data_IF_537131232536
#
_entry.id   IF_537131232536
#
_cell.length_a   1.000
_cell.length_b   1.000
_cell.length_c   1.000
_cell.angle_alpha   90.00
_cell.angle_beta   90.00
_cell.angle_gamma   90.00
#
_symmetry.space_group_name_H-M   'P 1'
#
loop_
_entity.id
_entity.type
_entity.pdbx_description
1 polymer ?
#
# COMPACT_ATOMS: atom_id res chain seq x y z
N UNK A 1 -6.60 -8.73 -11.98
CA UNK A 1 -5.73 -8.89 -11.06
C UNK A 1 -5.24 -9.48 -9.94
N UNK A 2 -4.94 -10.17 -9.57
CA UNK A 2 -4.80 -10.70 -8.48
C UNK A 2 -3.66 -9.84 -7.50
N UNK A 3 -3.90 -9.25 -6.27
CA UNK A 3 -3.66 -8.80 -5.23
C UNK A 3 -2.78 -10.01 -4.28
N UNK A 4 -1.56 -9.82 -3.61
CA UNK A 4 -0.43 -10.41 -2.74
C UNK A 4 -0.98 -10.83 -1.56
N UNK A 5 -1.88 -9.14 -1.18
CA UNK A 5 -2.28 -9.88 0.55
C UNK A 5 -2.70 -7.94 0.48
N UNK A 6 -3.84 -8.09 1.84
CA UNK A 6 -4.16 -6.73 2.17
C UNK A 6 -2.70 -6.16 3.28
N UNK A 7 -2.07 -5.22 3.30
CA UNK A 7 -1.63 -4.29 3.97
C UNK A 7 -2.36 -3.27 4.56
N UNK A 8 -1.49 -2.49 6.16
CA UNK A 8 -1.90 -1.35 6.22
C UNK A 8 -0.60 -0.48 6.49
N UNK A 9 -1.01 0.94 6.15
CA UNK A 9 -0.24 1.72 6.48
C UNK A 9 0.34 1.94 7.54
N UNK A 10 1.48 1.68 8.32
CA UNK A 10 1.53 2.10 9.62
C UNK A 10 2.26 3.20 10.22
N UNK A 11 2.75 4.12 9.26
CA UNK A 11 3.14 5.66 9.03
C UNK A 11 2.65 6.18 7.59
N UNK A 12 2.72 7.70 7.97
CA UNK A 12 2.39 8.35 6.59
C UNK A 12 3.74 8.41 5.98
N UNK A 13 3.56 8.24 4.62
CA UNK A 13 4.60 9.08 3.62
C UNK A 13 3.85 9.62 2.56
N UNK A 14 4.87 10.58 2.07
CA UNK A 14 4.57 10.76 1.27
C UNK A 14 5.13 10.99 -0.19
N UNK A 15 4.57 10.84 -1.19
CA UNK A 15 5.92 10.81 -2.65
C UNK A 15 6.86 11.65 -2.94
N UNK A 16 7.96 11.62 -2.89
CA UNK A 16 8.90 12.03 -3.46
C UNK A 16 9.57 12.11 -5.32
N UNK A 17 9.14 11.02 -5.78
CA UNK A 17 8.76 11.10 -6.87
C UNK A 17 7.90 10.77 -7.78
N UNK A 18 7.17 11.14 -8.91
CA UNK A 18 6.23 10.61 -9.91
C UNK A 18 6.72 9.03 -9.84
N UNK A 19 5.29 8.14 -9.58
CA UNK A 19 5.24 6.99 -9.51
C UNK A 19 4.78 6.64 -7.59
N UNK A 20 5.27 7.19 -7.20
CA UNK A 20 5.32 6.59 -5.96
C UNK A 20 4.04 6.97 -5.45
N UNK A 21 3.36 6.41 -4.21
CA UNK A 21 2.58 6.44 -3.60
C UNK A 21 2.24 6.95 -2.57
N UNK A 22 1.25 8.24 -2.52
CA UNK A 22 1.01 8.66 -0.58
C UNK A 22 0.20 7.58 0.04
N UNK A 23 0.35 7.28 0.91
CA UNK A 23 -0.23 6.97 1.74
C UNK A 23 0.15 7.53 3.48
N UNK A 24 -1.19 7.58 4.27
CA UNK A 24 -0.99 7.66 5.54
C UNK A 24 -1.30 6.42 6.65
N UNK A 25 -0.67 6.85 7.76
CA UNK A 25 -1.15 5.99 8.97
C UNK A 25 -2.72 5.33 9.08
N UNK A 26 -3.04 4.23 8.62
CA UNK A 26 -4.22 3.56 8.95
C UNK A 26 -4.74 3.03 7.64
N UNK A 27 -4.44 3.63 6.81
CA UNK A 27 -4.89 3.38 4.92
C UNK A 27 -4.21 2.03 4.79
N UNK A 28 -5.84 0.88 4.34
CA UNK A 28 -5.74 -0.61 3.56
C UNK A 28 -5.07 -0.11 2.36
N UNK A 29 -4.00 -0.54 1.90
CA UNK A 29 -3.11 -0.86 1.00
C UNK A 29 -3.28 -2.21 -0.03
N UNK A 30 -3.96 -2.94 -1.41
CA UNK A 30 -3.57 -3.93 -1.85
C UNK A 30 -2.01 -4.16 -2.60
N UNK A 31 -1.31 -4.88 -1.64
CA UNK A 31 0.01 -4.95 -2.77
C UNK A 31 -0.19 -5.90 -3.69
N UNK A 32 0.39 -5.44 -5.00
CA UNK A 32 0.27 -5.86 -6.20
C UNK A 32 1.25 -6.64 -6.81
N UNK A 33 2.50 -6.31 -6.37
CA UNK A 33 3.84 -6.86 -6.40
C UNK A 33 4.55 -6.50 -5.19
N UNK A 34 5.54 -7.12 -5.15
CA UNK A 34 6.80 -7.18 -4.13
C UNK A 34 7.92 -7.85 -4.89
N UNK A 35 9.02 -6.55 -4.94
CA UNK A 35 9.84 -6.69 -5.07
C UNK A 35 11.09 -7.38 -4.42
N UNK A 36 11.63 -8.53 -4.87
CA UNK A 36 12.81 -8.49 -3.78
C UNK A 36 14.37 -7.92 -3.70
N UNK A 37 14.39 -7.53 -4.61
CA UNK A 37 15.74 -6.90 -4.72
C UNK A 37 15.53 -4.82 -4.34
N UNK A 38 14.39 -4.65 -4.56
CA UNK A 38 14.37 -3.53 -4.15
C UNK A 38 13.11 -2.99 -3.13
N UNK A 39 13.44 -2.31 -2.25
CA UNK A 39 12.99 -2.48 -1.06
C UNK A 39 10.90 -1.43 -0.90
N UNK A 40 10.77 -1.48 -2.19
CA UNK A 40 9.74 -0.86 -2.73
C UNK A 40 8.67 -1.85 -3.41
N UNK A 41 7.66 -1.75 -2.66
CA UNK A 41 6.62 -2.41 -3.20
C UNK A 41 4.98 -2.15 -4.10
N UNK A 42 4.77 -2.29 -5.25
CA UNK A 42 3.73 -1.79 -6.12
C UNK A 42 2.51 -2.00 -5.49
N UNK A 43 1.67 -1.03 -4.61
CA UNK A 43 0.37 -0.91 -4.23
C UNK A 43 -0.16 -0.54 -4.41
N UNK A 44 -1.56 -0.62 -4.49
CA UNK A 44 -2.72 0.34 -4.80
C UNK A 44 -3.80 0.72 -3.33
N UNK A 45 -3.96 1.97 -3.04
CA UNK A 45 -4.63 2.49 -2.51
C UNK A 45 -6.36 2.09 -2.32
N UNK A 46 -6.40 1.33 -1.24
CA UNK A 46 -8.09 1.51 -1.31
C UNK A 46 -8.48 2.52 -1.24
N UNK A 47 -9.53 2.67 -1.94
CA UNK A 47 -10.61 4.09 -2.25
C UNK A 47 -10.93 4.34 -0.62
N UNK A 48 -11.16 4.76 -0.15
CA UNK A 48 -12.10 5.83 1.65
C UNK A 48 -13.11 6.30 0.15
N UNK A 49 -14.04 5.90 1.01
CA UNK A 49 -15.82 6.29 0.42
C UNK A 49 -15.43 8.01 -0.16
N UNK A 50 -14.41 8.79 0.29
CA UNK A 50 -14.40 10.00 -0.58
C UNK A 50 -13.50 10.48 -1.83
N UNK A 51 -12.75 9.05 -2.21
CA UNK A 51 -12.09 9.41 -3.51
C UNK A 51 -12.17 7.96 -4.39
N UNK A 52 -13.14 8.73 -5.97
CA UNK A 52 -13.10 8.51 -7.14
C UNK A 52 -12.19 7.30 -7.57
N UNK A 53 -10.60 7.85 -7.29
CA UNK A 53 -9.25 7.22 -7.78
C UNK A 53 -8.86 6.41 -7.13
N UNK A 54 -8.54 5.21 -7.03
CA UNK A 54 -7.60 4.21 -6.10
C UNK A 54 -6.20 4.42 -6.92
N UNK A 55 -5.44 4.81 -6.42
CA UNK A 55 -4.01 5.28 -7.13
C UNK A 55 -3.61 4.03 -6.64
N UNK A 56 -2.64 4.04 -7.93
CA UNK A 56 -1.11 2.75 -7.60
C UNK A 56 -0.30 3.42 -7.79
N UNK A 57 0.54 3.19 -6.96
CA UNK A 57 1.96 3.33 -6.89
C UNK A 57 3.13 2.61 -6.25
N UNK A 58 4.54 3.38 -5.89
CA UNK A 58 5.58 2.40 -4.82
C UNK A 58 5.31 2.88 -3.58
N UNK A 59 5.29 2.02 -3.16
CA UNK A 59 5.40 2.05 -1.66
C UNK A 59 6.31 1.51 -0.28
N UNK A 60 7.40 2.00 0.45
CA UNK A 60 8.05 1.44 0.79
C UNK A 60 7.41 0.47 1.85
N UNK A 61 8.22 -0.43 1.67
CA UNK A 61 7.88 -2.02 2.19
C UNK A 61 8.11 -2.33 3.92
N UNK A 62 9.01 -1.01 4.71
CA UNK A 62 9.22 -1.11 6.05
C UNK A 62 7.99 0.25 6.46
N UNK A 63 7.16 0.61 5.67
CA UNK A 63 6.00 1.55 6.13
C UNK A 63 4.85 1.25 6.35
N UNK A 64 4.99 -0.67 5.87
CA UNK A 64 3.60 -1.27 5.72
C UNK A 64 3.28 -2.76 6.17
N UNK A 65 2.61 -2.97 7.14
CA UNK A 65 1.99 -4.12 7.94
C UNK A 65 1.04 -4.94 7.27
N UNK A 66 1.45 -6.39 6.81
CA UNK A 66 0.73 -7.23 6.86
C UNK A 66 -0.75 -7.39 7.26
N UNK A 67 -1.81 -7.14 7.04
CA UNK A 67 -3.05 -7.40 7.38
C UNK A 67 -3.64 -8.56 7.68
N UNK A 68 -3.48 -9.94 8.42
CA UNK A 68 -3.67 -10.78 8.66
C UNK A 68 -5.14 -10.79 9.54
N UNK A 69 -5.87 -11.20 9.51
CA UNK A 69 -7.35 -11.12 9.75
C UNK A 69 -6.98 -12.46 10.41
N UNK A 70 -6.78 -12.07 11.69
CA UNK A 70 -7.82 -13.70 12.64
C UNK A 70 -8.78 -13.94 12.66
N UNK A 71 -9.03 -14.85 11.75
CA UNK A 71 -10.58 -15.49 12.20
C UNK A 71 -10.79 -15.83 13.88
N UNK A 72 -11.16 -15.19 14.70
CA UNK A 72 -11.87 -15.89 15.70
C UNK A 72 -13.00 -16.63 15.21
#
# INVERSE_FOLDING_TARGET
MAFLGIYKAIYDYAPQSEGELTISEGDLLCVLEKSQEDDWWKAKKKASADEEDEPVGLVPNNYVEEVRKVLC
#
